data_IF_393471156540
#
_entry.id   IF_393471156540
#
_cell.length_a   1.000
_cell.length_b   1.000
_cell.length_c   1.000
_cell.angle_alpha   90.00
_cell.angle_beta   90.00
_cell.angle_gamma   90.00
#
_symmetry.space_group_name_H-M   'P 1'
#
loop_
_entity.id
_entity.type
_entity.pdbx_description
1 polymer ?
#
# COMPACT_ATOMS: atom_id res chain seq x y z
N UNK A 1 -23.89 10.03 -1.92
CA UNK A 1 -24.11 8.66 -1.74
C UNK A 1 -23.47 8.11 -0.25
N UNK A 2 -24.04 7.89 0.46
CA UNK A 2 -23.20 7.68 1.69
C UNK A 2 -22.68 6.52 1.83
N UNK A 3 -21.70 5.77 2.12
CA UNK A 3 -21.02 4.66 2.33
C UNK A 3 -19.30 4.79 2.03
N UNK A 4 -18.75 3.64 2.52
CA UNK A 4 -17.12 3.82 2.10
C UNK A 4 -16.57 3.77 0.85
N UNK A 5 -15.90 4.54 0.41
CA UNK A 5 -15.19 4.37 -0.45
C UNK A 5 -14.69 3.04 -1.02
N UNK A 6 -15.07 2.86 -2.07
CA UNK A 6 -14.12 1.17 -2.65
C UNK A 6 -13.01 1.63 -3.43
N UNK A 7 -11.52 0.53 -3.07
CA UNK A 7 -10.53 1.13 -4.30
C UNK A 7 -9.91 -0.53 -4.36
N UNK A 8 -10.40 -0.34 -5.82
CA UNK A 8 -9.45 -1.50 -6.70
C UNK A 8 -8.04 -1.04 -7.36
N UNK A 9 -7.36 -1.92 -8.02
CA UNK A 9 -5.84 -1.97 -8.35
C UNK A 9 -6.03 -0.93 -9.59
N UNK A 10 -6.99 -0.29 -10.16
CA UNK A 10 -6.96 0.86 -11.07
C UNK A 10 -7.38 2.24 -10.92
N UNK A 11 -7.54 2.16 -9.11
CA UNK A 11 -7.61 3.09 -8.55
C UNK A 11 -6.44 3.74 -7.54
N UNK A 12 -5.25 2.89 -7.79
CA UNK A 12 -3.54 2.97 -7.16
C UNK A 12 -3.17 3.01 -8.19
N UNK A 13 -2.22 4.25 -8.43
CA UNK A 13 -1.81 4.68 -9.60
C UNK A 13 -0.11 4.53 -9.75
N UNK A 14 -0.04 4.62 -10.90
CA UNK A 14 1.75 4.17 -10.74
C UNK A 14 2.85 5.72 -10.08
N UNK A 15 1.82 6.79 -9.69
CA UNK A 15 2.52 7.96 -9.45
C UNK A 15 2.11 8.05 -7.57
N UNK A 16 1.63 6.63 -6.96
CA UNK A 16 1.41 6.49 -5.94
C UNK A 16 0.14 7.23 -5.32
N UNK A 17 -0.39 7.80 -5.92
CA UNK A 17 -1.90 8.73 -5.75
C UNK A 17 -3.00 7.88 -5.97
N UNK A 18 -4.26 8.14 -5.03
CA UNK A 18 -5.32 7.18 -5.01
C UNK A 18 -6.42 7.63 -5.40
N UNK A 19 -7.13 7.35 -6.25
CA UNK A 19 -8.31 7.94 -7.11
C UNK A 19 -9.82 7.75 -5.73
N UNK A 20 -10.04 8.52 -5.14
CA UNK A 20 -11.58 8.20 -4.38
C UNK A 20 -12.49 8.46 -4.86
N UNK A 21 -12.57 9.06 -6.00
CA UNK A 21 -13.50 9.51 -6.58
C UNK A 21 -14.06 8.98 -7.77
N UNK A 22 -13.97 7.53 -7.46
CA UNK A 22 -14.03 6.13 -9.18
C UNK A 22 -15.71 5.77 -8.89
N UNK A 23 -16.31 6.69 -8.39
CA UNK A 23 -17.76 6.40 -8.35
C UNK A 23 -18.18 4.89 -7.88
N UNK A 24 -17.53 4.39 -6.89
CA UNK A 24 -17.66 2.90 -6.48
C UNK A 24 -17.86 3.45 -4.79
N UNK A 25 -18.83 2.97 -4.01
CA UNK A 25 -18.75 3.37 -2.69
C UNK A 25 -19.51 2.02 -1.91
N UNK A 26 -19.34 1.36 -1.12
CA UNK A 26 -19.90 0.71 0.08
C UNK A 26 -20.82 1.31 0.75
N UNK A 27 -22.48 0.92 0.16
CA UNK A 27 -23.43 1.23 1.62
C UNK A 27 -22.66 0.57 2.97
N UNK A 28 -23.24 1.50 4.15
CA UNK A 28 -22.85 1.34 5.39
C UNK A 28 -23.43 -0.17 5.72
N UNK A 29 -24.60 -0.39 5.26
CA UNK A 29 -24.86 -1.63 5.65
C UNK A 29 -24.13 -3.03 5.31
N UNK A 30 -23.44 -3.02 3.99
CA UNK A 30 -22.45 -3.80 3.31
C UNK A 30 -21.35 -3.60 3.81
N UNK A 31 -20.92 -2.98 4.64
CA UNK A 31 -19.20 -2.69 4.87
C UNK A 31 -18.56 -3.59 5.49
N UNK A 32 -19.33 -4.26 6.38
CA UNK A 32 -18.94 -5.62 7.45
C UNK A 32 -18.72 -6.87 6.32
N UNK A 33 -18.77 -6.88 5.15
CA UNK A 33 -18.54 -8.06 4.08
C UNK A 33 -17.42 -7.85 3.32
N UNK A 34 -16.93 -6.64 3.28
CA UNK A 34 -15.45 -5.90 2.33
C UNK A 34 -14.15 -6.29 3.43
N UNK A 35 -13.03 -5.80 3.18
CA UNK A 35 -11.78 -5.52 3.70
C UNK A 35 -11.93 -3.83 3.72
N UNK A 36 -11.69 -3.60 4.83
CA UNK A 36 -11.57 -2.51 5.53
C UNK A 36 -10.07 -2.19 5.30
N UNK A 37 -9.22 -0.99 5.26
CA UNK A 37 -8.30 -0.41 5.28
C UNK A 37 -8.52 1.22 5.97
N UNK A 38 -7.61 1.25 7.05
CA UNK A 38 -7.91 2.27 8.18
C UNK A 38 -6.91 3.88 6.94
N UNK A 39 -7.56 4.72 7.25
CA UNK A 39 -6.47 6.16 7.06
C UNK A 39 -5.02 5.82 7.54
N UNK A 40 -4.39 6.08 6.66
CA UNK A 40 -3.01 6.02 6.42
C UNK A 40 -2.49 4.87 6.84
N UNK A 41 -3.10 3.60 6.03
CA UNK A 41 -2.69 2.09 5.69
C UNK A 41 -2.34 2.85 4.51
N UNK A 42 -1.25 1.47 4.16
CA UNK A 42 -0.38 1.45 3.28
C UNK A 42 -1.01 0.48 1.91
N UNK A 43 -1.83 0.67 0.56
CA UNK A 43 -2.36 -0.50 -0.11
C UNK A 43 -1.12 -0.50 -1.06
N UNK A 44 -0.84 -1.69 -1.74
CA UNK A 44 -0.08 -2.24 -2.28
C UNK A 44 -0.80 -3.29 -3.58
N UNK A 45 -0.97 -3.26 -4.45
CA UNK A 45 -0.83 -4.19 -6.03
C UNK A 45 -0.22 -5.29 -5.54
N UNK A 46 -0.66 -6.57 -5.46
CA UNK A 46 -0.08 -7.77 -4.95
C UNK A 46 -0.52 -8.74 -6.32
N UNK A 47 -0.99 -8.80 -7.24
CA UNK A 47 -1.67 -9.45 -8.59
C UNK A 47 -1.61 -8.56 -9.78
N UNK A 48 -1.45 -9.29 -10.60
CA UNK A 48 -1.17 -8.72 -12.21
C UNK A 48 0.37 -8.16 -12.64
N UNK A 49 0.23 -7.68 -13.63
CA UNK A 49 1.44 -6.57 -14.25
C UNK A 49 1.83 -5.73 -13.14
N UNK A 50 0.16 -4.98 -12.82
CA UNK A 50 1.14 -4.07 -11.26
C UNK A 50 1.60 -4.53 -10.17
N UNK A 51 1.65 -6.07 -10.08
CA UNK A 51 1.95 -6.71 -8.44
C UNK A 51 3.25 -5.85 -8.15
N UNK A 52 3.38 -4.98 -6.75
CA UNK A 52 4.50 -4.81 -6.64
C UNK A 52 5.17 -3.28 -6.98
N UNK A 53 4.04 -2.90 -7.98
CA UNK A 53 4.75 -1.62 -9.07
C UNK A 53 3.19 -0.44 -8.22
N UNK A 54 2.32 -0.22 -7.98
CA UNK A 54 1.46 0.27 -7.37
C UNK A 54 1.18 0.20 -6.29
N UNK A 55 1.30 1.36 -5.14
CA UNK A 55 1.24 1.65 -4.02
C UNK A 55 1.30 2.85 -3.47
N UNK A 56 0.54 2.76 -2.73
CA UNK A 56 0.04 4.46 -1.56
C UNK A 56 -0.29 4.32 -0.61
N UNK A 57 -0.53 5.30 0.20
CA UNK A 57 -1.00 5.95 1.22
C UNK A 57 -2.64 6.24 1.12
N UNK A 58 -3.32 5.32 1.72
CA UNK A 58 -4.50 6.13 1.99
C UNK A 58 -4.50 7.38 3.14
N UNK A 59 -5.23 8.24 2.65
CA UNK A 59 -5.66 9.31 3.92
C UNK A 59 -7.20 9.28 4.30
N UNK A 60 -7.89 8.24 3.75
CA UNK A 60 -8.78 7.93 4.75
C UNK A 60 -9.67 6.48 4.70
N UNK A 61 -10.68 6.29 5.22
CA UNK A 61 -10.96 4.71 5.63
C UNK A 61 -11.73 4.34 4.25
N UNK A 62 -10.84 3.01 4.02
CA UNK A 62 -11.52 2.57 2.63
C UNK A 62 -11.83 1.16 2.59
N UNK A 63 -12.86 0.49 1.83
CA UNK A 63 -12.67 -0.83 1.46
C UNK A 63 -12.20 -1.04 0.39
N UNK A 64 -11.35 -2.35 0.11
CA UNK A 64 -10.58 -2.78 -0.99
C UNK A 64 -10.60 -3.90 -1.58
N UNK A 65 -10.41 -4.45 -2.97
CA UNK A 65 -10.29 -5.35 -3.26
C UNK A 65 -9.36 -6.72 -2.76
N UNK A 66 -9.30 -7.87 -3.77
CA UNK A 66 -8.77 -9.00 -3.42
C UNK A 66 -7.66 -8.65 -3.85
N UNK A 67 -7.21 -7.99 -5.03
CA UNK A 67 -6.10 -8.09 -6.00
C UNK A 67 -5.36 -6.45 -5.00
N UNK A 68 -5.20 -6.41 -3.98
CA UNK A 68 -4.76 -5.05 -3.22
C UNK A 68 -4.30 -5.83 -1.92
N UNK A 69 -3.03 -5.46 -1.25
CA UNK A 69 -3.10 -5.37 0.09
C UNK A 69 -2.70 -4.59 1.33
N UNK A 70 -3.93 -4.55 2.56
CA UNK A 70 -3.20 -3.89 3.09
C UNK A 70 -2.13 -3.40 4.38
N UNK A 71 -1.07 -2.35 4.54
CA UNK A 71 -0.04 -2.73 5.31
C UNK A 71 -1.11 -1.51 6.32
N UNK A 72 -1.15 -1.69 7.95
CA UNK A 72 -1.56 -1.09 8.74
C UNK A 72 -0.86 -1.33 9.76
N UNK A 73 0.25 -0.34 10.25
CA UNK A 73 1.07 -0.29 10.70
C UNK A 73 0.49 0.59 12.80
N UNK A 74 0.81 -0.15 13.38
CA UNK A 74 0.18 0.16 14.94
C UNK A 74 0.97 0.96 15.61
N UNK A 75 2.07 1.87 14.63
CA UNK A 75 2.39 2.95 14.92
C UNK A 75 2.71 4.11 14.12
N UNK A 76 3.04 5.44 14.39
CA UNK A 76 3.18 6.20 12.82
C UNK A 76 4.05 6.14 12.25
N UNK A 77 4.44 5.01 11.24
CA UNK A 77 5.47 4.76 10.40
C UNK A 77 4.94 4.36 9.36
N UNK A 78 3.66 4.86 8.77
CA UNK A 78 3.05 4.75 7.36
C UNK A 78 4.25 4.51 6.28
N UNK A 79 5.06 5.91 6.41
CA UNK A 79 5.75 6.89 5.60
C UNK A 79 6.77 5.77 5.16
N UNK A 80 7.61 5.25 6.34
CA UNK A 80 8.59 4.45 6.18
C UNK A 80 8.31 3.47 5.36
N UNK A 81 7.04 2.53 5.71
CA UNK A 81 6.67 1.47 5.46
C UNK A 81 6.35 1.72 3.67
N UNK A 82 6.10 2.86 3.58
CA UNK A 82 5.42 3.12 1.98
C UNK A 82 6.88 3.24 1.14
N UNK A 83 7.88 4.06 1.67
CA UNK A 83 9.05 4.02 0.85
C UNK A 83 9.59 2.76 0.84
N UNK A 84 10.14 1.91 1.83
CA UNK A 84 10.46 0.27 2.14
C UNK A 84 9.59 -0.24 1.27
N UNK A 85 8.51 -0.72 0.89
CA UNK A 85 7.65 -1.28 -0.04
C UNK A 85 8.43 -0.76 -1.43
N UNK A 86 8.95 0.22 -2.24
CA UNK A 86 9.21 0.94 -3.25
C UNK A 86 10.45 0.57 -3.23
N UNK A 87 11.19 0.23 -2.29
CA UNK A 87 12.59 0.21 -2.63
C UNK A 87 13.13 -0.93 -3.71
N UNK A 88 14.15 -1.04 -3.54
CA UNK A 88 14.98 -2.38 -4.95
C UNK A 88 14.82 -3.61 -3.85
N UNK A 89 14.94 -3.18 -2.98
CA UNK A 89 15.54 -4.62 -2.25
C UNK A 89 14.02 -5.41 -1.94
N UNK A 90 13.33 -4.45 -1.62
CA UNK A 90 11.65 -5.12 -1.42
C UNK A 90 10.95 -5.39 -2.69
N UNK A 91 11.64 -5.09 -3.91
CA UNK A 91 11.29 -4.93 -4.75
C UNK A 91 11.36 -7.21 -5.62
N UNK A 92 12.75 -6.54 -5.00
CA UNK A 92 13.51 -8.19 -5.63
C UNK A 92 12.76 -9.41 -4.83
N UNK A 93 12.92 -9.46 -3.53
CA UNK A 93 12.14 -10.19 -2.58
C UNK A 93 10.78 -10.60 -3.02
N UNK A 94 9.60 -9.64 -3.41
CA UNK A 94 8.54 -9.57 -3.74
C UNK A 94 8.55 -10.50 -4.74
N UNK A 95 9.05 -10.30 -6.01
CA UNK A 95 9.53 -10.70 -7.23
C UNK A 95 9.32 -11.90 -7.40
N UNK A 96 10.49 -12.82 -6.40
CA UNK A 96 11.10 -13.63 -5.98
C UNK A 96 9.99 -14.59 -5.48
N UNK A 97 8.54 -14.46 -5.20
CA UNK A 97 7.89 -14.79 -4.38
C UNK A 97 6.48 -14.70 -4.95
N UNK A 98 6.39 -14.52 -6.38
CA UNK A 98 5.57 -14.36 -7.37
C UNK A 98 5.23 -16.18 -7.64
N UNK A 99 4.03 -16.14 -7.46
CA UNK A 99 3.16 -17.20 -8.06
C UNK A 99 2.34 -17.37 -9.19
N UNK A 100 2.98 -18.51 -10.10
CA UNK A 100 2.33 -18.91 -11.56
C UNK A 100 2.70 -17.89 -12.66
N UNK A 101 1.81 -17.87 -14.23
CA UNK A 101 2.14 -17.44 -14.74
C UNK A 101 1.24 -15.87 -14.56
N UNK A 102 0.48 -15.24 -14.79
CA UNK A 102 0.11 -14.23 -14.17
C UNK A 102 1.01 -13.49 -13.23
N UNK A 103 1.51 -14.10 -12.66
CA UNK A 103 2.66 -13.24 -11.47
C UNK A 103 1.80 -12.64 -10.37
N UNK A 104 1.55 -13.19 -9.28
CA UNK A 104 1.30 -12.52 -8.14
C UNK A 104 1.98 -13.12 -6.95
N UNK A 105 1.77 -12.43 -5.90
CA UNK A 105 1.93 -12.95 -4.38
C UNK A 105 1.14 -12.99 -3.44
N UNK A 106 0.73 -13.98 -2.77
CA UNK A 106 -0.71 -14.14 -2.05
C UNK A 106 -0.03 -13.82 -0.81
N UNK A 107 -1.29 -13.13 0.50
CA UNK A 107 -1.28 -12.34 1.19
C UNK A 107 -0.55 -13.40 2.32
N UNK A 108 -0.83 -14.98 2.28
CA UNK A 108 -0.12 -15.68 3.68
C UNK A 108 1.69 -15.48 2.93
N UNK A 109 2.68 -15.68 1.83
CA UNK A 109 3.69 -15.39 1.12
C UNK A 109 4.04 -14.16 2.34
N UNK A 110 3.59 -12.64 1.48
CA UNK A 110 3.26 -11.32 2.29
C UNK A 110 3.19 -11.59 3.75
N UNK A 111 3.04 -12.16 4.32
CA UNK A 111 3.22 -12.32 5.85
C UNK A 111 4.08 -12.62 6.43
N UNK A 112 4.67 -13.80 5.66
CA UNK A 112 6.20 -14.25 5.65
C UNK A 112 7.66 -13.34 5.38
N UNK A 113 7.13 -12.39 4.88
CA UNK A 113 8.28 -11.51 3.97
C UNK A 113 8.40 -10.31 5.32
N UNK A 114 9.77 -10.11 6.09
CA UNK A 114 10.06 -9.40 6.85
C UNK A 114 10.81 -7.69 6.59
N UNK A 115 9.65 -6.75 6.96
CA UNK A 115 10.10 -5.24 7.03
C UNK A 115 10.97 -4.93 8.37
N UNK A 116 12.38 -4.81 8.05
CA UNK A 116 12.86 -4.46 8.73
C UNK A 116 12.78 -3.10 9.68
N UNK A 117 12.54 -2.68 10.73
CA UNK A 117 11.86 -1.44 11.89
C UNK A 117 12.90 -1.58 12.58
N UNK A 118 14.20 -0.66 12.33
CA UNK A 118 14.53 0.26 13.22
C UNK A 118 14.00 0.71 14.49
N UNK A 119 14.46 1.27 15.65
CA UNK A 119 14.00 2.28 16.15
C UNK A 119 13.14 3.48 15.39
N UNK A 120 12.17 3.58 16.47
CA UNK A 120 11.27 5.20 16.44
C UNK A 120 12.25 6.26 15.88
N UNK A 121 13.16 6.56 16.80
CA UNK A 121 13.64 7.94 15.88
C UNK A 121 14.52 8.10 15.01
N UNK A 122 14.91 6.58 14.25
CA UNK A 122 15.72 6.17 13.19
C UNK A 122 14.75 6.12 12.14
N UNK A 123 13.60 5.53 12.08
CA UNK A 123 12.50 5.66 11.32
C UNK A 123 11.91 7.23 11.06
N UNK A 124 12.26 7.84 12.10
CA UNK A 124 11.93 9.44 11.41
C UNK A 124 12.99 10.06 10.77
N UNK A 125 14.21 9.79 11.06
CA UNK A 125 15.46 10.22 10.56
C UNK A 125 15.40 9.84 8.83
N UNK A 126 15.30 8.58 8.64
CA UNK A 126 15.58 7.55 7.49
C UNK A 126 14.22 8.53 6.42
N UNK A 127 13.03 8.86 7.26
CA UNK A 127 12.14 9.20 6.37
C UNK A 127 11.93 10.23 6.12
N UNK A 128 12.67 11.68 7.19
CA UNK A 128 13.28 12.70 7.01
C UNK A 128 14.28 12.71 6.03
N UNK A 129 15.12 12.25 5.52
CA UNK A 129 15.97 12.09 4.62
C UNK A 129 15.89 11.96 3.41
N UNK A 130 14.92 10.83 3.19
CA UNK A 130 14.00 10.90 1.85
C UNK A 130 13.60 11.71 1.19
N UNK A 131 12.54 12.25 2.40
CA UNK A 131 11.90 13.53 1.79
C UNK A 131 12.73 14.69 0.88
N UNK A 132 13.64 14.54 1.86
CA UNK A 132 14.66 15.90 1.57
C UNK A 132 15.05 15.58 0.41
N UNK A 133 15.57 14.67 0.10
CA UNK A 133 16.45 14.05 -1.43
C UNK A 133 14.84 14.03 -2.54
N UNK A 134 13.78 14.01 -2.17
CA UNK A 134 13.17 14.01 -3.25
C UNK A 134 12.85 15.14 -3.18
N UNK A 135 12.85 16.35 -2.40
CA UNK A 135 12.41 17.77 -2.55
C UNK A 135 13.48 18.21 -2.91
N UNK A 136 14.72 17.96 -2.95
CA UNK A 136 15.79 18.41 -4.03
C UNK A 136 15.99 18.80 -5.00
N UNK A 137 15.61 16.99 -5.62
CA UNK A 137 15.37 16.51 -7.04
C UNK A 137 14.25 17.34 -7.59
N UNK A 138 12.90 17.20 -7.46
CA UNK A 138 11.88 18.38 -7.27
C UNK A 138 12.24 19.54 -7.49
N UNK A 139 12.22 20.18 -6.90
CA UNK A 139 12.53 21.72 -6.72
C UNK A 139 14.12 22.45 -7.74
#
# INVERSE_FOLDING_TARGET
>A
VQGTEYIATKDVKFDNSIDYQNGVAIPNQYVANFRIAPAKSVLMCIEGGSAGRKIGILDQEVCFGNKLCCFAPYTDISEYIFYYLQSPLFFEIFSSNKNGIIGGVSVNNLKQLFIPLPPLNEINRIVNKIKAISKSIEG
#
